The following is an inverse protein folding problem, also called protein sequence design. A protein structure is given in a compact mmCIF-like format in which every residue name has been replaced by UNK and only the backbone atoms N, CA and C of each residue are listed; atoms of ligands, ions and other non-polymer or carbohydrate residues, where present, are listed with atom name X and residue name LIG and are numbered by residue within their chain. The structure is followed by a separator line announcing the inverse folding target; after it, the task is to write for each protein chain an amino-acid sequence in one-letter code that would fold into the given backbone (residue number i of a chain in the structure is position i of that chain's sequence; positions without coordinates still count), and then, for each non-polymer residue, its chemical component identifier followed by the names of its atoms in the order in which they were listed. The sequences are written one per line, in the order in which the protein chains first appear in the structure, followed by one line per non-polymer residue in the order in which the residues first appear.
data_IF_418270774340
#
_entry.id   IF_418270774340
#
_cell.length_a   1.000
_cell.length_b   1.000
_cell.length_c   1.000
_cell.angle_alpha   90.00
_cell.angle_beta   90.00
_cell.angle_gamma   90.00
#
_symmetry.space_group_name_H-M   'P 1'
#
loop_
_entity.id
_entity.type
_entity.pdbx_description
1 polymer ?
#
# COMPACT_ATOMS: atom_id res chain seq x y z
N UNK A 1 -4.93 -19.33 -14.95
CA UNK A 1 -4.58 -18.02 -15.07
C UNK A 1 -4.77 -17.33 -16.44
N UNK A 2 -5.20 -18.01 -17.58
CA UNK A 2 -5.78 -16.90 -18.61
C UNK A 2 -7.34 -17.15 -18.48
N UNK A 3 -7.83 -18.07 -18.01
CA UNK A 3 -9.51 -17.84 -17.80
C UNK A 3 -9.70 -16.68 -16.84
N UNK A 4 -8.84 -16.48 -16.08
CA UNK A 4 -9.02 -15.35 -14.93
C UNK A 4 -9.26 -13.98 -15.58
N UNK A 5 -7.94 -13.86 -16.42
CA UNK A 5 -7.37 -12.67 -17.31
C UNK A 5 -8.67 -12.44 -18.51
N UNK A 6 -9.31 -13.80 -19.31
CA UNK A 6 -10.48 -13.75 -20.28
C UNK A 6 -11.49 -13.13 -19.49
N UNK A 7 -11.93 -13.71 -17.99
CA UNK A 7 -12.58 -12.62 -17.31
C UNK A 7 -13.22 -11.96 -16.90
N UNK A 8 -11.79 -11.48 -16.48
CA UNK A 8 -11.82 -9.23 -16.22
C UNK A 8 -11.67 -8.68 -17.56
N UNK A 9 -11.47 -9.22 -18.87
CA UNK A 9 -11.35 -8.27 -20.17
C UNK A 9 -12.77 -8.74 -20.22
N UNK A 10 -13.49 -9.65 -20.19
CA UNK A 10 -14.98 -9.96 -20.57
C UNK A 10 -15.85 -8.71 -20.20
N UNK A 11 -15.94 -8.54 -18.45
CA UNK A 11 -16.76 -8.10 -17.95
C UNK A 11 -15.95 -6.53 -17.37
N UNK A 12 -14.96 -6.22 -18.40
CA UNK A 12 -14.62 -4.64 -18.18
C UNK A 12 -15.57 -3.58 -17.59
N UNK A 13 -17.07 -3.80 -18.38
CA UNK A 13 -17.77 -2.49 -17.65
C UNK A 13 -18.71 -2.85 -15.79
N UNK A 14 -18.16 -4.04 -15.55
CA UNK A 14 -18.20 -4.32 -14.08
C UNK A 14 -17.05 -4.04 -13.40
N UNK A 15 -16.03 -4.38 -13.96
CA UNK A 15 -14.92 -3.60 -13.26
C UNK A 15 -14.55 -2.17 -12.90
N UNK A 16 -15.44 -1.60 -14.03
CA UNK A 16 -15.37 -0.06 -14.18
C UNK A 16 -16.51 0.54 -13.28
N UNK A 17 -17.57 -0.18 -13.01
CA UNK A 17 -18.32 0.49 -12.24
C UNK A 17 -17.56 -0.04 -10.78
N UNK A 18 -17.17 -1.31 -10.50
CA UNK A 18 -16.35 -1.40 -8.90
C UNK A 18 -15.43 -0.49 -9.02
N UNK A 19 -14.64 0.03 -9.77
CA UNK A 19 -13.50 0.80 -9.94
C UNK A 19 -14.06 2.52 -9.45
N UNK A 20 -15.51 3.03 -10.14
CA UNK A 20 -15.76 4.16 -9.98
C UNK A 20 -16.67 3.99 -8.37
N UNK A 21 -17.18 2.76 -8.12
CA UNK A 21 -17.90 2.22 -6.43
C UNK A 21 -16.64 2.60 -5.35
N UNK A 22 -15.09 2.44 -5.81
CA UNK A 22 -14.12 2.21 -5.20
C UNK A 22 -13.62 3.73 -4.62
N UNK A 23 -13.28 4.21 -6.03
CA UNK A 23 -13.33 5.85 -6.03
C UNK A 23 -14.05 6.50 -5.17
N UNK A 24 -15.81 6.28 -5.43
CA UNK A 24 -16.54 7.23 -4.73
C UNK A 24 -16.62 6.69 -3.16
N UNK A 25 -16.51 5.80 -2.57
CA UNK A 25 -15.65 5.63 -1.77
C UNK A 25 -14.45 6.06 -1.22
N UNK A 26 -13.68 5.83 -2.09
CA UNK A 26 -12.27 6.54 -1.55
C UNK A 26 -12.26 8.49 -1.00
N UNK A 27 -13.27 8.39 -2.43
CA UNK A 27 -13.32 9.94 -2.41
C UNK A 27 -14.31 10.80 -1.59
N UNK A 28 -15.24 10.08 -0.75
CA UNK A 28 -16.26 10.01 -0.20
C UNK A 28 -16.07 10.05 1.61
N UNK A 29 -13.91 9.86 1.99
CA UNK A 29 -13.89 9.80 3.01
C UNK A 29 -13.53 10.72 3.50
N UNK A 30 -13.36 11.23 4.90
CA UNK A 30 -12.28 11.98 4.97
C UNK A 30 -10.27 12.05 4.93
N UNK A 31 -9.84 12.83 4.88
CA UNK A 31 -8.88 13.21 5.02
C UNK A 31 -8.02 12.36 6.26
N UNK A 32 -8.55 11.89 7.01
CA UNK A 32 -8.38 11.16 8.43
C UNK A 32 -8.53 9.64 8.10
N UNK A 33 -9.83 9.55 7.60
CA UNK A 33 -9.91 8.02 7.25
C UNK A 33 -9.06 7.41 6.19
N UNK A 34 -8.91 8.02 5.29
CA UNK A 34 -8.02 7.95 4.56
C UNK A 34 -6.98 7.49 4.74
N UNK A 35 -6.00 8.17 5.63
CA UNK A 35 -4.91 8.16 6.51
C UNK A 35 -4.60 7.08 7.29
N UNK A 36 -6.03 6.62 7.93
CA UNK A 36 -6.11 5.48 8.83
C UNK A 36 -6.17 4.20 7.80
N UNK A 37 -6.58 4.01 6.75
CA UNK A 37 -6.79 2.76 5.96
C UNK A 37 -5.96 2.73 5.37
N UNK A 38 -4.58 3.78 5.21
CA UNK A 38 -3.38 3.66 4.64
C UNK A 38 -2.90 2.89 5.75
N UNK A 39 -2.46 3.77 6.65
CA UNK A 39 -1.94 3.40 8.30
C UNK A 39 -2.40 1.61 7.96
N UNK A 40 -3.73 1.33 8.25
CA UNK A 40 -3.71 -0.12 8.81
C UNK A 40 -3.71 -0.96 7.35
N UNK A 41 -3.62 -0.74 6.19
CA UNK A 41 -3.42 -1.48 5.05
C UNK A 41 -1.69 -1.70 5.07
N UNK A 42 -0.89 -0.27 5.56
CA UNK A 42 0.52 -0.84 5.84
C UNK A 42 1.15 -1.99 7.12
N UNK A 43 -0.25 -1.20 8.32
CA UNK A 43 0.30 -2.25 9.22
C UNK A 43 0.24 -3.52 8.73
N UNK A 44 -1.21 -3.90 8.41
CA UNK A 44 -0.74 -5.28 8.05
C UNK A 44 -0.34 -6.26 6.78
N UNK A 45 0.24 -4.93 5.77
CA UNK A 45 1.49 -5.79 4.84
C UNK A 45 2.59 -5.76 5.39
N UNK A 46 2.82 -4.69 6.42
CA UNK A 46 4.17 -5.26 7.17
C UNK A 46 4.15 -5.88 8.41
N UNK A 47 3.06 -5.78 9.19
CA UNK A 47 2.74 -6.98 10.09
C UNK A 47 2.64 -8.36 9.97
N UNK A 48 2.88 -9.04 8.05
CA UNK A 48 3.33 -10.04 8.29
C UNK A 48 4.13 -10.57 8.82
N UNK A 49 4.21 -11.45 10.66
CA UNK A 49 4.91 -11.70 11.41
C UNK A 49 5.17 -13.11 11.02
N UNK A 50 5.22 -13.48 10.08
CA UNK A 50 5.81 -14.65 9.28
C UNK A 50 6.94 -14.56 8.24
N UNK A 51 7.70 -14.53 8.30
CA UNK A 51 8.78 -14.74 7.56
C UNK A 51 8.41 -15.57 5.90
N UNK A 52 7.29 -16.79 6.41
CA UNK A 52 6.59 -18.19 5.49
C UNK A 52 5.68 -16.68 4.16
N UNK A 53 5.15 -15.87 5.10
CA UNK A 53 4.55 -15.46 3.95
C UNK A 53 5.31 -14.36 3.05
N UNK A 54 6.20 -14.27 3.11
CA UNK A 54 7.06 -13.42 2.39
C UNK A 54 7.98 -14.20 1.21
N UNK A 55 8.19 -15.75 2.18
CA UNK A 55 9.21 -16.83 1.41
C UNK A 55 8.35 -17.06 0.26
N UNK A 56 6.80 -17.43 0.32
CA UNK A 56 6.20 -17.96 -0.54
C UNK A 56 5.83 -17.15 -1.63
N UNK A 57 5.34 -15.88 -1.55
CA UNK A 57 5.68 -14.54 -2.90
C UNK A 57 6.68 -14.94 -3.52
N UNK A 58 7.95 -14.95 -2.80
CA UNK A 58 9.31 -14.70 -3.10
C UNK A 58 9.50 -16.18 -4.13
N UNK A 59 9.32 -17.35 -3.78
CA UNK A 59 9.40 -18.54 -4.02
C UNK A 59 8.51 -18.82 -5.42
N UNK A 60 7.17 -17.91 -5.86
CA UNK A 60 6.61 -18.00 -7.05
C UNK A 60 6.71 -17.20 -7.94
N UNK A 61 7.17 -16.19 -7.43
CA UNK A 61 7.67 -14.66 -8.45
C UNK A 61 9.27 -15.54 -9.14
N UNK A 62 10.14 -15.92 -8.54
CA UNK A 62 11.03 -16.58 -8.63
C UNK A 62 11.15 -17.99 -9.53
N UNK A 63 9.85 -18.63 -8.98
CA UNK A 63 9.60 -19.82 -10.36
C UNK A 63 9.10 -19.37 -11.72
N UNK A 64 8.15 -18.57 -11.78
CA UNK A 64 7.72 -17.44 -12.45
C UNK A 64 8.82 -17.10 -13.60
N UNK A 65 9.95 -16.28 -12.82
CA UNK A 65 11.09 -16.10 -13.58
C UNK A 65 12.09 -17.25 -14.05
N UNK A 66 11.93 -17.65 -13.64
CA UNK A 66 12.90 -19.07 -13.75
C UNK A 66 13.90 -18.90 -13.11
N UNK A 67 14.20 -18.25 -12.24
CA UNK A 67 15.24 -17.50 -11.12
C UNK A 67 15.98 -18.63 -10.09
N UNK A 68 16.48 -18.73 -9.84
CA UNK A 68 17.19 -20.07 -8.89
C UNK A 68 16.87 -19.12 -7.59
N UNK A 69 15.99 -19.39 -6.92
CA UNK A 69 15.46 -19.33 -5.35
C UNK A 69 17.24 -19.14 -4.58
N UNK A 70 17.45 -17.81 -4.06
CA UNK A 70 18.70 -17.46 -3.34
C UNK A 70 18.16 -17.19 -1.56
N UNK A 71 18.18 -18.31 -1.25
CA UNK A 71 17.93 -18.00 0.37
C UNK A 71 18.18 -16.71 1.05
N UNK A 72 19.61 -16.30 1.11
CA UNK A 72 20.76 -15.17 1.24
C UNK A 72 19.41 -13.77 0.85
N UNK A 73 18.90 -13.61 -0.74
CA UNK A 73 18.34 -12.73 -1.17
C UNK A 73 16.84 -12.68 -0.44
N UNK A 74 16.62 -13.96 -0.37
CA UNK A 74 15.13 -14.15 0.69
C UNK A 74 15.47 -13.36 2.03
N UNK A 75 16.30 -13.63 3.05
CA UNK A 75 16.19 -13.33 4.08
C UNK A 75 16.59 -11.61 3.95
N UNK A 76 17.76 -11.29 3.27
CA UNK A 76 17.40 -10.29 3.65
C UNK A 76 16.81 -9.06 2.96
N UNK A 77 15.88 -9.58 1.78
CA UNK A 77 14.43 -8.65 1.36
C UNK A 77 13.46 -8.74 2.42
N UNK A 78 13.55 -9.77 3.40
CA UNK A 78 12.27 -10.08 4.09
C UNK A 78 12.84 -9.02 5.41
N UNK A 79 13.96 -9.27 5.86
CA UNK A 79 14.85 -7.98 6.65
C UNK A 79 14.43 -6.74 6.33
N UNK A 80 14.76 -5.87 5.44
CA UNK A 80 14.80 -4.90 4.63
C UNK A 80 13.80 -4.35 4.12
N UNK A 81 13.29 -4.83 3.27
CA UNK A 81 12.14 -3.99 2.17
C UNK A 81 11.12 -3.72 2.93
N UNK A 82 10.31 -4.91 3.81
CA UNK A 82 9.36 -4.50 5.02
C UNK A 82 8.92 -3.12 6.07
N UNK A 83 10.63 -3.18 6.44
CA UNK A 83 10.84 -2.03 7.39
C UNK A 83 10.97 -0.85 6.62
N UNK A 84 11.64 -0.47 5.50
CA UNK A 84 11.89 0.48 4.32
C UNK A 84 10.59 1.02 4.05
N UNK A 85 9.95 -0.29 3.58
CA UNK A 85 8.24 0.12 2.83
C UNK A 85 7.31 0.72 4.64
N UNK A 86 7.25 0.49 5.73
CA UNK A 86 6.96 0.90 6.44
C UNK A 86 7.20 2.53 7.37
N UNK A 87 8.84 2.86 6.59
CA UNK A 87 9.22 3.86 7.04
C UNK A 87 8.51 5.61 5.62
N UNK A 88 8.54 4.62 4.88
CA UNK A 88 8.05 5.37 3.51
C UNK A 88 6.79 5.61 3.57
N UNK A 89 6.27 4.49 4.14
CA UNK A 89 4.01 5.05 4.17
C UNK A 89 3.96 5.87 4.81
N UNK A 90 4.34 5.40 6.53
CA UNK A 90 4.26 6.34 7.51
C UNK A 90 4.76 7.98 7.14
N UNK A 91 6.26 7.66 6.46
CA UNK A 91 6.71 9.39 6.23
C UNK A 91 5.95 9.75 4.89
N UNK A 92 5.23 9.58 3.81
CA UNK A 92 4.09 9.65 2.91
C UNK A 92 2.79 10.12 3.75
N UNK A 93 2.06 9.39 4.65
CA UNK A 93 1.44 9.43 5.28
C UNK A 93 1.16 10.91 6.24
N UNK A 94 2.40 10.85 7.08
CA UNK A 94 2.98 11.86 7.41
C UNK A 94 3.13 13.29 6.75
N UNK A 95 3.58 12.76 5.64
CA UNK A 95 3.60 14.30 4.61
C UNK A 95 2.12 14.32 3.81
N UNK A 96 1.25 13.58 4.09
CA UNK A 96 0.51 13.99 2.90
C UNK A 96 -1.27 14.46 4.04
N UNK A 97 -0.85 14.41 5.25
CA UNK A 97 -1.54 14.65 6.41
C UNK A 97 -1.30 16.50 6.92
N UNK A 98 0.35 16.54 6.75
CA UNK A 98 0.55 17.67 6.89
C UNK A 98 0.22 18.48 5.84
N UNK A 99 0.13 18.34 4.51
CA UNK A 99 -0.17 19.15 3.30
C UNK A 99 -1.81 19.74 3.18
N UNK A 100 -2.55 18.24 4.31
CA UNK A 100 -3.75 18.82 4.49
C UNK A 100 -4.42 19.44 4.88
N UNK A 101 -3.23 19.91 6.24
CA UNK A 101 -3.53 20.74 7.08
C UNK A 101 -2.57 22.63 7.04
N UNK A 102 -3.02 23.39 5.73
CA UNK A 102 -2.73 24.79 6.28
C UNK A 102 -2.92 25.33 6.97
N UNK A 103 -3.88 24.51 7.99
CA UNK A 103 -4.21 25.60 8.80
C UNK A 103 -3.42 25.82 10.21
N UNK A 104 -2.78 24.45 10.69
CA UNK A 104 -1.85 24.87 11.84
C UNK A 104 -0.69 26.11 11.29
N UNK A 105 -0.14 26.45 10.59
CA UNK A 105 0.97 27.28 9.93
C UNK A 105 0.06 28.35 9.76
N UNK A 106 -0.95 28.94 9.42
CA UNK A 106 -1.95 29.70 9.20
C UNK A 106 -2.16 30.24 11.04
N UNK A 107 -2.75 29.04 11.92
CA UNK A 107 -2.53 29.50 13.09
C UNK A 107 -1.41 30.24 13.91
N UNK A 108 0.03 29.91 13.80
CA UNK A 108 0.93 30.11 14.04
C UNK A 108 1.41 31.27 13.68
N UNK A 109 0.81 31.83 12.52
CA UNK A 109 1.48 33.44 11.49
C UNK A 109 0.40 33.97 12.14
N UNK A 110 -0.82 33.80 12.65
CA UNK A 110 -1.86 34.57 13.08
C UNK A 110 -1.57 34.49 14.72
N UNK A 111 -0.89 33.92 15.54
CA UNK A 111 -0.39 33.97 16.98
C UNK A 111 0.98 34.77 17.14
N UNK A 112 1.53 35.55 16.37
CA UNK A 112 2.79 36.14 16.31
C UNK A 112 2.48 37.55 15.41
N UNK A 113 1.05 37.92 15.33
CA UNK A 113 1.03 39.12 14.94
C UNK A 113 0.34 39.61 16.22
#
# INVERSE_FOLDING_TARGET
MISFVGIISANRRDVEILKSFMDDVIYGLSDSAKAFILILLTDMFVGFHSPHGWEVILENVAKHFGVAESRDFNFLFIATFPVILDAVFKYWIFRYLNRSSPSAVATYKNMNE
#
